data_IF_432347032181
#
_entry.id   IF_432347032181
#
_cell.length_a   1.000
_cell.length_b   1.000
_cell.length_c   1.000
_cell.angle_alpha   90.00
_cell.angle_beta   90.00
_cell.angle_gamma   90.00
#
_symmetry.space_group_name_H-M   'P 1'
#
loop_
_entity.id
_entity.type
_entity.pdbx_description
1 polymer ?
#
# COMPACT_ATOMS: atom_id res chain seq x y z
N UNK A 1 3.54 -45.01 8.53
CA UNK A 1 4.96 -44.40 7.96
C UNK A 1 4.56 -42.76 8.29
N UNK A 2 6.19 -42.34 9.12
CA UNK A 2 6.22 -41.28 9.20
C UNK A 2 6.64 -40.27 8.90
N UNK A 3 7.72 -40.68 8.01
CA UNK A 3 8.27 -39.64 7.19
C UNK A 3 7.44 -38.85 6.00
N UNK A 4 6.51 -39.47 5.76
CA UNK A 4 5.11 -38.55 4.77
C UNK A 4 4.52 -37.58 5.48
N UNK A 5 4.15 -37.12 6.86
CA UNK A 5 3.77 -36.13 7.81
C UNK A 5 4.74 -35.19 7.37
N UNK A 6 6.03 -35.29 7.89
CA UNK A 6 7.07 -34.34 8.36
C UNK A 6 7.18 -33.20 7.20
N UNK A 7 6.96 -34.23 5.41
CA UNK A 7 7.02 -33.26 3.94
C UNK A 7 6.07 -32.49 4.14
N UNK A 8 4.77 -33.22 4.23
CA UNK A 8 3.39 -32.50 4.44
C UNK A 8 3.72 -30.58 5.00
N UNK A 9 3.93 -30.83 6.36
CA UNK A 9 4.08 -29.60 7.11
C UNK A 9 5.43 -28.86 7.08
N UNK A 10 6.98 -28.95 6.39
CA UNK A 10 7.53 -28.01 6.12
C UNK A 10 7.14 -27.52 4.39
N UNK A 11 5.91 -28.39 3.73
CA UNK A 11 6.07 -27.60 2.14
C UNK A 11 4.16 -26.30 2.35
N UNK A 12 4.18 -26.89 3.95
CA UNK A 12 2.65 -25.70 4.36
C UNK A 12 3.74 -24.11 4.63
N UNK A 13 4.58 -24.31 5.56
CA UNK A 13 5.41 -23.50 5.90
C UNK A 13 6.05 -22.52 5.18
N UNK A 14 6.59 -23.17 3.50
CA UNK A 14 7.15 -22.70 2.62
C UNK A 14 6.21 -21.91 1.46
N UNK A 15 4.94 -22.14 1.84
CA UNK A 15 3.57 -21.40 1.36
C UNK A 15 3.36 -20.04 2.21
N UNK A 16 3.84 -20.08 3.24
CA UNK A 16 3.49 -18.87 3.89
C UNK A 16 4.73 -17.80 3.42
N UNK A 17 5.60 -18.38 3.66
CA UNK A 17 7.30 -17.11 3.16
C UNK A 17 7.03 -16.47 2.34
N UNK A 18 5.67 -16.26 1.07
CA UNK A 18 5.76 -15.42 0.15
C UNK A 18 4.51 -13.78 0.26
N UNK A 19 4.34 -14.17 1.97
CA UNK A 19 3.00 -12.89 1.56
C UNK A 19 3.83 -11.65 2.55
N UNK A 20 5.15 -11.38 3.00
CA UNK A 20 5.51 -10.42 3.36
C UNK A 20 6.11 -9.26 2.74
N UNK A 21 6.34 -9.08 1.35
CA UNK A 21 6.66 -7.90 0.55
C UNK A 21 5.95 -6.36 0.30
N UNK A 22 4.32 -6.21 0.66
CA UNK A 22 3.63 -5.60 0.83
C UNK A 22 3.52 -5.26 2.22
N UNK A 23 3.82 -5.50 3.38
CA UNK A 23 3.85 -5.48 4.66
C UNK A 23 4.19 -3.90 5.08
N UNK A 24 3.52 -3.31 5.92
CA UNK A 24 4.50 -2.16 6.71
C UNK A 24 5.38 -2.53 7.79
N UNK A 25 6.07 -1.76 8.42
CA UNK A 25 6.86 -2.22 9.12
C UNK A 25 5.84 -2.30 10.71
N UNK A 26 6.44 -3.43 11.66
CA UNK A 26 5.49 -3.53 12.66
C UNK A 26 5.90 -1.98 13.50
N UNK A 27 6.31 -1.29 13.46
CA UNK A 27 6.72 -0.07 13.96
C UNK A 27 5.78 1.05 13.91
N UNK A 28 5.06 0.60 11.99
CA UNK A 28 4.17 2.12 11.54
C UNK A 28 2.86 2.09 11.84
N UNK A 29 1.93 3.47 12.04
CA UNK A 29 1.16 3.18 12.81
C UNK A 29 -0.12 2.17 11.16
N UNK A 30 0.41 1.96 9.99
CA UNK A 30 -0.34 1.05 9.75
C UNK A 30 -0.02 -0.21 9.43
N UNK A 31 0.43 -0.77 10.42
CA UNK A 31 1.03 -2.10 10.79
C UNK A 31 -0.51 -2.79 11.27
N UNK A 32 -0.91 -3.73 10.61
CA UNK A 32 -2.17 -4.22 10.55
C UNK A 32 -3.26 -3.93 9.98
N UNK A 33 -3.07 -2.95 9.24
CA UNK A 33 -4.22 -2.15 8.38
C UNK A 33 -4.42 -3.00 7.47
N UNK A 34 -5.54 -3.27 6.96
CA UNK A 34 -5.70 -3.79 5.79
C UNK A 34 -5.58 -2.82 4.48
N UNK A 35 -4.91 -2.81 3.63
CA UNK A 35 -4.56 -2.38 2.19
C UNK A 35 -6.06 -2.26 1.24
N UNK A 36 -6.86 -1.51 0.63
CA UNK A 36 -7.11 -1.55 -0.24
C UNK A 36 -6.81 -0.79 -1.70
N UNK A 37 -6.91 -1.42 -2.97
CA UNK A 37 -6.58 -0.82 -4.26
C UNK A 37 -7.24 -0.68 -4.60
N UNK A 38 -6.67 0.73 -5.44
CA UNK A 38 -7.85 1.66 -6.37
C UNK A 38 -6.67 2.32 -7.57
N UNK A 39 -7.43 2.39 -8.15
CA UNK A 39 -6.93 2.47 -10.17
C UNK A 39 -6.82 3.92 -10.12
N UNK A 40 -6.09 5.13 -10.41
CA UNK A 40 -6.34 6.50 -10.58
C UNK A 40 -5.40 7.33 -11.81
N UNK A 41 -6.49 7.13 -12.90
CA UNK A 41 -5.84 7.48 -14.13
C UNK A 41 -4.30 6.90 -14.85
N UNK A 42 -4.58 5.51 -14.64
CA UNK A 42 -3.73 4.17 -14.76
C UNK A 42 -2.71 3.86 -13.79
N UNK A 43 -2.43 4.63 -12.92
CA UNK A 43 -1.79 4.08 -11.62
C UNK A 43 -2.28 3.47 -10.74
N UNK A 44 -2.24 2.22 -10.39
CA UNK A 44 -2.56 1.09 -9.34
C UNK A 44 -1.89 1.40 -7.78
N UNK A 45 -2.62 1.88 -7.03
CA UNK A 45 -2.42 2.37 -5.75
C UNK A 45 -3.06 1.49 -4.30
N UNK A 46 -1.97 0.78 -3.59
CA UNK A 46 -2.56 0.07 -2.02
C UNK A 46 -2.37 0.89 -0.98
N UNK A 47 -3.94 1.27 -0.71
CA UNK A 47 -4.03 2.28 0.20
C UNK A 47 -4.39 1.63 1.61
N UNK A 48 -3.82 2.58 2.60
CA UNK A 48 -3.95 2.12 3.92
C UNK A 48 -4.80 3.53 4.66
N UNK A 49 -5.35 3.42 5.30
CA UNK A 49 -5.84 4.84 6.07
C UNK A 49 -5.91 3.77 7.87
N UNK A 50 -5.12 4.73 8.83
CA UNK A 50 -5.33 4.78 9.95
C UNK A 50 -5.53 5.90 10.84
N UNK A 51 -6.58 5.60 11.53
CA UNK A 51 -7.91 6.77 11.86
C UNK A 51 -7.44 8.44 10.78
N UNK A 52 -6.96 9.47 11.17
CA UNK A 52 -6.43 10.67 10.27
C UNK A 52 -5.56 10.67 9.11
N UNK A 53 -4.65 8.86 9.09
CA UNK A 53 -3.39 9.57 8.06
C UNK A 53 -3.95 8.41 7.37
N UNK A 54 -3.70 8.64 6.10
CA UNK A 54 -3.26 7.37 4.52
C UNK A 54 -1.65 7.25 4.18
N UNK A 55 -1.58 6.21 3.60
CA UNK A 55 -0.35 6.05 3.09
C UNK A 55 -1.18 5.02 1.80
N UNK A 56 -0.09 5.70 0.67
CA UNK A 56 -0.71 4.98 -0.89
C UNK A 56 0.57 4.33 -1.33
N UNK A 57 0.45 3.07 -1.70
CA UNK A 57 2.23 2.18 -2.29
C UNK A 57 1.53 2.56 -3.54
N UNK A 58 2.15 2.61 -4.57
CA UNK A 58 2.31 2.64 -5.76
C UNK A 58 2.60 0.99 -6.43
N UNK A 59 1.47 -0.04 -6.98
CA UNK A 59 1.88 -1.17 -7.24
C UNK A 59 1.49 -1.61 -8.51
N UNK A 60 1.53 -0.80 -9.25
CA UNK A 60 1.87 -1.22 -10.99
C UNK A 60 3.11 -0.66 -11.26
N UNK A 61 3.70 -1.49 -12.26
CA UNK A 61 4.81 -1.31 -12.80
C UNK A 61 4.89 -0.52 -13.99
N UNK A 62 5.48 0.89 -14.34
CA UNK A 62 5.30 1.62 -15.22
C UNK A 62 6.63 2.22 -15.65
N UNK A 63 7.89 1.85 -16.62
CA UNK A 63 8.84 2.66 -16.78
C UNK A 63 8.71 3.93 -17.69
N UNK A 64 7.61 4.18 -17.74
CA UNK A 64 7.29 5.93 -18.22
C UNK A 64 7.13 6.73 -17.08
N UNK A 65 6.43 6.41 -16.04
CA UNK A 65 6.39 7.43 -14.27
C UNK A 65 7.87 7.68 -14.38
N UNK A 66 8.71 7.62 -14.63
CA UNK A 66 9.95 8.45 -14.15
C UNK A 66 9.54 9.83 -15.12
N UNK A 67 9.40 10.00 -16.21
CA UNK A 67 8.70 11.33 -16.37
C UNK A 67 7.46 11.56 -15.89
N UNK A 68 6.45 11.02 -15.56
CA UNK A 68 5.27 11.41 -14.84
C UNK A 68 5.33 11.37 -13.37
N UNK A 69 6.27 11.28 -12.98
CA UNK A 69 6.27 11.27 -11.64
C UNK A 69 5.82 12.57 -10.56
N UNK A 70 5.29 13.29 -11.29
CA UNK A 70 4.79 14.12 -10.48
C UNK A 70 3.38 14.28 -10.80
N UNK A 71 2.72 13.74 -11.57
CA UNK A 71 1.38 13.86 -11.56
C UNK A 71 0.66 12.18 -10.64
N UNK A 72 2.09 11.36 -10.03
CA UNK A 72 1.73 10.27 -9.25
C UNK A 72 1.35 10.45 -7.92
N UNK A 73 1.96 11.25 -7.34
CA UNK A 73 1.89 11.93 -6.11
C UNK A 73 0.19 12.79 -5.65
N UNK A 74 -0.30 13.93 -6.81
CA UNK A 74 -1.50 14.29 -6.72
C UNK A 74 -2.36 12.55 -6.61
N UNK A 75 -2.04 12.45 -7.80
CA UNK A 75 -3.14 10.59 -7.87
C UNK A 75 -3.24 9.78 -7.19
N UNK A 76 -2.51 9.59 -6.08
CA UNK A 76 -1.97 8.62 -4.40
C UNK A 76 -3.24 9.65 -3.60
N UNK A 77 -3.09 11.04 -3.56
CA UNK A 77 -3.97 11.65 -3.40
C UNK A 77 -5.23 11.65 -2.88
N UNK A 78 -5.86 11.22 -4.64
CA UNK A 78 -7.27 11.21 -5.04
C UNK A 78 -7.64 9.70 -4.64
N UNK A 79 -6.69 8.26 -4.66
CA UNK A 79 -6.92 7.64 -4.32
C UNK A 79 -6.84 7.51 -2.32
N UNK A 80 -6.52 8.39 -1.74
CA UNK A 80 -6.63 8.45 -0.28
C UNK A 80 -7.71 8.73 -0.28
N UNK A 81 -8.27 9.40 -0.68
CA UNK A 81 -9.67 10.34 -0.31
C UNK A 81 -10.59 9.73 -0.85
N UNK A 82 -10.58 8.70 -1.55
CA UNK A 82 -11.78 8.06 -2.06
C UNK A 82 -11.70 6.57 -1.01
N UNK A 83 -10.57 6.27 -0.82
CA UNK A 83 -10.40 5.23 0.02
C UNK A 83 -11.10 5.49 2.02
N UNK A 84 -10.75 6.69 2.07
CA UNK A 84 -11.14 7.08 3.55
C UNK A 84 -12.62 7.62 3.31
N UNK A 85 -13.00 8.50 2.06
CA UNK A 85 -14.02 9.40 2.50
C UNK A 85 -14.13 10.71 2.97
N UNK A 86 -12.78 11.12 3.18
CA UNK A 86 -12.51 12.25 4.26
C UNK A 86 -11.32 12.83 2.94
N UNK A 87 -11.40 14.37 3.07
CA UNK A 87 -10.37 15.20 2.55
C UNK A 87 -8.78 15.41 2.91
N UNK A 88 -7.90 15.40 2.04
CA UNK A 88 -6.46 15.44 2.65
C UNK A 88 -6.80 16.82 3.29
N UNK A 89 -5.32 16.93 4.12
CA UNK A 89 -5.15 18.32 4.81
C UNK A 89 -4.48 19.11 3.64
N UNK A 90 -4.41 20.38 3.51
CA UNK A 90 -4.24 21.63 2.73
C UNK A 90 -2.67 21.20 3.23
N UNK A 91 -1.62 21.05 2.13
CA UNK A 91 -0.07 20.81 2.62
C UNK A 91 0.44 19.53 3.21
N UNK A 92 -0.41 18.57 3.52
CA UNK A 92 0.16 17.54 4.50
C UNK A 92 0.65 16.34 3.56
N UNK A 93 0.09 16.42 2.01
CA UNK A 93 0.37 15.16 1.00
C UNK A 93 1.87 15.13 0.48
N UNK A 94 2.73 14.44 0.93
CA UNK A 94 4.19 14.56 0.84
C UNK A 94 4.64 12.79 0.64
N UNK A 95 5.53 13.21 -0.13
CA UNK A 95 6.14 11.45 -0.72
C UNK A 95 6.60 11.38 -2.03
N UNK A 96 6.86 10.43 -2.47
CA UNK A 96 7.35 10.43 -4.12
C UNK A 96 6.54 9.44 -5.20
N UNK A 97 6.84 9.13 -5.81
CA UNK A 97 6.56 8.27 -6.97
C UNK A 97 5.93 6.66 -6.57
N UNK A 98 6.87 6.05 -5.32
CA UNK A 98 7.03 4.85 -4.64
C UNK A 98 5.60 4.90 -3.28
N UNK A 99 5.74 5.88 -2.71
CA UNK A 99 5.01 5.81 -1.50
C UNK A 99 4.70 7.35 -0.85
N UNK A 100 3.29 7.12 -0.74
CA UNK A 100 2.72 8.87 -0.51
C UNK A 100 1.94 8.49 0.44
N UNK A 101 2.22 9.73 1.47
CA UNK A 101 1.34 9.66 3.23
C UNK A 101 0.76 11.30 2.88
N UNK A 102 -0.60 11.10 4.01
CA UNK A 102 -0.81 12.40 4.09
C UNK A 102 -2.05 12.47 5.25
N UNK A 103 -2.19 13.79 5.72
CA UNK A 103 -3.01 13.76 6.95
C UNK A 103 -4.48 13.91 6.01
N UNK A 104 -5.63 13.26 7.05
CA UNK A 104 -6.79 13.31 6.39
C UNK A 104 -7.70 14.22 7.52
N UNK A 105 -8.63 15.02 6.62
CA UNK A 105 -9.61 16.08 7.80
C UNK A 105 -11.29 15.42 7.28
N UNK A 106 -11.53 14.55 8.45
CA UNK A 106 -12.87 13.40 8.17
C UNK A 106 -13.90 14.35 8.85
#
# INVERSE_FOLDING_TARGET
MPPIRMFRSVLVLLVLAPAGCDSPSPLSPFAGVPARQVEIGGSTFSVRVAGERARAVRTDFDLRAGSRGRAIVPRAGIAMEQVSGCRIVPGSLRGDAAVSEASLAC
#
